data_IF_409347111548
#
_entry.id   IF_409347111548
#
_cell.length_a   1.000
_cell.length_b   1.000
_cell.length_c   1.000
_cell.angle_alpha   90.00
_cell.angle_beta   90.00
_cell.angle_gamma   90.00
#
_symmetry.space_group_name_H-M   'P 1'
#
loop_
_entity.id
_entity.type
_entity.pdbx_description
1 polymer ?
#
# COMPACT_ATOMS: atom_id res chain seq x y z
N UNK A 1 -5.07 -17.58 -26.83
CA UNK A 1 -4.23 -17.08 -25.40
C UNK A 1 -4.10 -15.69 -25.66
N UNK A 2 -4.27 -14.56 -24.99
CA UNK A 2 -3.70 -13.60 -25.31
C UNK A 2 -3.21 -12.48 -24.02
N UNK A 3 -1.91 -11.86 -23.66
CA UNK A 3 -1.64 -11.34 -22.94
C UNK A 3 -1.93 -9.95 -23.27
N UNK A 4 -2.98 -9.46 -22.84
CA UNK A 4 -3.46 -7.89 -22.88
C UNK A 4 -4.61 -7.17 -22.25
N UNK A 5 -4.15 -6.18 -22.29
CA UNK A 5 -5.54 -5.59 -21.76
C UNK A 5 -6.24 -5.35 -22.83
N UNK A 6 -7.73 -5.85 -22.38
CA UNK A 6 -9.12 -6.01 -23.15
C UNK A 6 -10.04 -5.31 -22.94
N UNK A 7 -11.03 -4.48 -23.52
CA UNK A 7 -12.20 -3.44 -23.26
C UNK A 7 -13.00 -4.16 -22.22
N UNK A 8 -13.07 -3.52 -21.64
CA UNK A 8 -13.87 -4.24 -20.02
C UNK A 8 -13.14 -4.62 -19.06
N UNK A 9 -11.77 -4.74 -19.18
CA UNK A 9 -11.19 -5.05 -18.36
C UNK A 9 -11.14 -4.06 -16.78
N UNK A 10 -10.44 -4.32 -15.86
CA UNK A 10 -10.33 -3.68 -14.73
C UNK A 10 -8.79 -4.22 -13.74
N UNK A 11 -8.05 -3.04 -14.00
CA UNK A 11 -6.51 -3.18 -13.44
C UNK A 11 -6.16 -2.69 -11.73
N UNK A 12 -5.34 -3.59 -11.86
CA UNK A 12 -4.48 -2.94 -10.25
C UNK A 12 -3.29 -1.92 -10.32
N UNK A 13 -2.61 -1.80 -9.27
CA UNK A 13 -1.84 -1.32 -9.17
C UNK A 13 -0.26 -1.66 -9.29
N UNK A 14 -0.20 -2.92 -9.53
CA UNK A 14 1.13 -3.63 -9.88
C UNK A 14 1.53 -3.73 -11.46
N UNK A 15 0.13 -3.93 -12.07
CA UNK A 15 0.14 -4.60 -13.61
C UNK A 15 1.11 -3.22 -14.09
N UNK A 16 2.08 -3.49 -15.08
CA UNK A 16 2.76 -2.59 -16.06
C UNK A 16 2.08 -2.23 -17.10
N UNK A 17 1.97 -0.82 -17.88
CA UNK A 17 1.59 -0.39 -18.99
C UNK A 17 2.24 -1.06 -19.83
N UNK A 18 1.54 -1.83 -20.63
CA UNK A 18 1.92 -2.62 -21.87
C UNK A 18 1.65 -1.78 -23.28
N UNK A 19 0.92 -0.42 -22.89
CA UNK A 19 0.66 0.23 -24.29
C UNK A 19 2.25 0.14 -25.10
N UNK A 20 2.02 0.41 -26.48
CA UNK A 20 2.76 0.55 -27.21
C UNK A 20 2.20 1.60 -29.20
N UNK A 21 2.66 2.50 -28.55
CA UNK A 21 2.34 3.97 -29.52
C UNK A 21 0.49 4.37 -28.78
N UNK A 22 0.45 4.60 -27.71
CA UNK A 22 -0.87 4.71 -27.09
C UNK A 22 -2.40 4.20 -27.36
N UNK A 23 -2.02 2.91 -27.80
CA UNK A 23 -3.35 2.03 -27.74
C UNK A 23 -3.01 1.21 -26.33
N UNK A 24 -3.94 1.70 -25.58
CA UNK A 24 -4.18 1.04 -24.21
C UNK A 24 -4.72 -0.25 -24.29
N UNK A 25 -6.19 -0.98 -25.10
CA UNK A 25 -6.84 -1.86 -25.27
C UNK A 25 -6.92 -2.50 -26.35
N UNK A 26 -7.21 -3.71 -26.50
CA UNK A 26 -7.33 -4.28 -27.67
C UNK A 26 -9.44 -4.78 -27.46
N UNK A 27 -10.11 -4.12 -28.33
CA UNK A 27 -11.87 -4.78 -28.95
C UNK A 27 -11.79 -6.17 -28.29
N UNK A 28 -13.18 -6.69 -27.85
CA UNK A 28 -13.01 -8.31 -27.70
C UNK A 28 -13.36 -8.71 -28.41
N UNK A 29 -13.79 -8.16 -29.87
CA UNK A 29 -14.10 -8.94 -31.17
C UNK A 29 -13.46 -9.43 -31.97
N UNK A 30 -11.81 -9.05 -31.58
CA UNK A 30 -10.93 -9.48 -32.17
C UNK A 30 -10.59 -11.06 -31.78
N UNK A 31 -11.21 -11.73 -30.73
CA UNK A 31 -11.72 -13.09 -30.64
C UNK A 31 -12.55 -13.47 -30.76
N UNK A 32 -13.31 -12.97 -31.81
CA UNK A 32 -14.46 -13.56 -32.11
C UNK A 32 -14.28 -15.04 -32.98
N UNK A 33 -14.97 -15.91 -32.73
CA UNK A 33 -14.86 -17.57 -33.36
C UNK A 33 -14.05 -18.19 -32.65
N UNK A 34 -13.51 -18.21 -31.57
CA UNK A 34 -12.85 -18.62 -30.83
C UNK A 34 -13.56 -19.08 -29.68
N UNK A 35 -13.21 -20.19 -29.11
CA UNK A 35 -14.50 -21.33 -28.38
C UNK A 35 -14.50 -20.44 -26.91
N UNK A 36 -12.83 -20.87 -26.45
CA UNK A 36 -12.00 -20.37 -25.32
C UNK A 36 -11.06 -19.29 -25.63
N UNK A 37 -10.90 -18.63 -25.08
CA UNK A 37 -9.36 -17.26 -24.50
C UNK A 37 -9.68 -17.16 -23.40
N UNK A 38 -8.52 -17.66 -22.96
CA UNK A 38 -7.78 -17.37 -21.80
C UNK A 38 -7.32 -16.21 -22.19
N UNK A 39 -7.23 -14.73 -21.34
CA UNK A 39 -6.59 -13.90 -21.02
C UNK A 39 -5.68 -14.14 -19.99
N UNK A 40 -4.30 -13.25 -20.17
CA UNK A 40 -3.52 -12.69 -18.95
C UNK A 40 -3.27 -11.33 -19.02
N UNK A 41 -2.98 -11.39 -17.94
CA UNK A 41 -2.26 -9.58 -17.69
C UNK A 41 -2.46 -8.79 -16.71
N UNK A 42 -3.80 -9.23 -16.56
CA UNK A 42 -4.29 -8.32 -15.29
C UNK A 42 -4.49 -9.16 -13.72
N UNK A 43 -4.27 -9.50 -12.56
CA UNK A 43 -4.14 -9.55 -11.52
C UNK A 43 -5.08 -9.97 -11.27
N UNK A 44 -6.66 -9.39 -10.95
CA UNK A 44 -8.15 -9.82 -10.72
C UNK A 44 -8.89 -10.50 -11.90
N UNK A 45 -8.84 -11.52 -11.00
CA UNK A 45 -9.90 -12.50 -12.48
C UNK A 45 -11.45 -11.52 -12.77
N UNK A 46 -11.43 -11.82 -13.95
CA UNK A 46 -12.61 -11.57 -14.67
C UNK A 46 -13.52 -12.12 -16.04
N UNK A 47 -14.38 -12.03 -15.81
CA UNK A 47 -15.09 -12.98 -16.96
C UNK A 47 -15.74 -11.77 -17.88
N UNK A 48 -14.67 -11.31 -18.86
CA UNK A 48 -15.73 -10.79 -19.80
C UNK A 48 -16.71 -10.97 -20.72
N UNK A 49 -16.86 -12.23 -21.17
CA UNK A 49 -17.89 -13.29 -21.86
C UNK A 49 -17.57 -14.47 -21.00
N UNK A 50 -18.58 -15.91 -21.94
CA UNK A 50 -18.99 -16.64 -21.25
C UNK A 50 -17.12 -17.47 -21.84
N UNK A 51 -16.87 -17.41 -22.68
CA UNK A 51 -15.15 -17.63 -23.36
C UNK A 51 -14.28 -16.79 -23.34
N UNK A 52 -14.23 -15.74 -22.62
CA UNK A 52 -13.19 -14.52 -22.85
C UNK A 52 -13.12 -14.17 -21.39
N UNK A 53 -11.84 -15.15 -21.03
CA UNK A 53 -11.98 -14.62 -19.25
C UNK A 53 -10.38 -14.14 -18.81
N UNK A 54 -10.08 -13.55 -17.80
CA UNK A 54 -9.17 -13.11 -17.19
C UNK A 54 -8.56 -14.28 -15.69
N UNK A 55 -8.24 -15.36 -15.78
CA UNK A 55 -8.01 -16.28 -14.67
C UNK A 55 -7.27 -15.12 -13.28
N UNK A 56 -6.49 -13.76 -13.59
CA UNK A 56 -5.77 -13.64 -12.60
C UNK A 56 -4.53 -14.03 -12.01
N UNK A 57 -3.98 -13.32 -11.23
CA UNK A 57 -2.94 -13.93 -10.69
C UNK A 57 -3.26 -15.50 -9.54
N UNK A 58 -2.22 -15.87 -9.27
CA UNK A 58 -2.32 -16.97 -8.35
C UNK A 58 -2.41 -16.64 -6.54
N UNK A 59 -1.66 -15.36 -6.50
CA UNK A 59 -1.41 -14.76 -4.88
C UNK A 59 -1.59 -13.29 -5.72
N UNK A 60 -1.79 -12.96 -4.21
CA UNK A 60 -1.86 -10.82 -4.30
C UNK A 60 -0.61 -10.71 -4.23
N UNK A 61 -0.02 -9.91 -5.22
CA UNK A 61 1.61 -8.89 -5.34
C UNK A 61 0.90 -7.66 -4.65
N UNK A 62 0.12 -7.48 -4.78
CA UNK A 62 -0.07 -5.69 -4.04
C UNK A 62 -1.16 -5.64 -3.03
N UNK A 63 -1.31 -4.77 -2.27
CA UNK A 63 -2.59 -4.71 -0.89
C UNK A 63 -3.62 -3.88 -2.27
N UNK A 64 -3.91 -3.19 -3.20
CA UNK A 64 -4.64 -3.16 -4.15
C UNK A 64 -5.75 -4.22 -4.14
N UNK A 65 -4.87 -5.58 -4.10
CA UNK A 65 -5.32 -6.96 -4.88
C UNK A 65 -6.02 -7.12 -3.30
N UNK A 66 -6.30 -7.37 -1.83
CA UNK A 66 -6.88 -7.37 -0.89
C UNK A 66 -8.34 -8.08 -0.90
N UNK A 67 -9.20 -7.55 -1.52
CA UNK A 67 -10.03 -8.13 -1.97
C UNK A 67 -10.31 -8.86 -3.12
N UNK A 68 -9.41 -9.25 -3.80
CA UNK A 68 -9.34 -10.12 -4.91
C UNK A 68 -9.55 -11.67 -4.37
N UNK A 69 -10.31 -12.75 -5.01
CA UNK A 69 -10.57 -13.91 -4.80
C UNK A 69 -9.61 -14.54 -5.86
N UNK A 70 -8.45 -15.25 -5.29
CA UNK A 70 -7.61 -16.39 -5.67
C UNK A 70 -7.81 -17.18 -6.61
N UNK A 71 -7.56 -17.35 -7.63
CA UNK A 71 -7.97 -19.10 -8.65
C UNK A 71 -7.59 -19.22 -9.47
N UNK A 72 -7.98 -20.45 -10.47
CA UNK A 72 -7.54 -20.89 -11.73
C UNK A 72 -9.27 -21.39 -12.41
N UNK A 73 -9.27 -21.37 -13.75
CA UNK A 73 -10.06 -22.03 -14.43
C UNK A 73 -9.58 -23.31 -14.60
N UNK A 74 -10.86 -24.19 -14.70
CA UNK A 74 -10.59 -25.38 -15.26
C UNK A 74 -11.74 -25.53 -16.53
N UNK A 75 -11.30 -25.73 -17.53
CA UNK A 75 -12.03 -25.69 -19.17
C UNK A 75 -11.90 -26.81 -19.66
N UNK A 76 -13.15 -27.47 -19.45
CA UNK A 76 -13.46 -28.25 -20.61
C UNK A 76 -14.05 -27.57 -22.21
N UNK A 77 -13.65 -28.57 -22.71
CA UNK A 77 -14.15 -28.31 -24.15
C UNK A 77 -13.91 -29.30 -24.64
N UNK A 78 -15.23 -29.32 -25.92
CA UNK A 78 -15.55 -30.58 -26.34
C UNK A 78 -15.58 -30.44 -28.59
N UNK A 79 -16.17 -30.98 -29.02
CA UNK A 79 -16.09 -30.83 -30.72
C UNK A 79 -16.76 -29.81 -31.05
N UNK A 80 -18.40 -29.43 -30.16
CA UNK A 80 -19.33 -28.61 -30.12
C UNK A 80 -18.41 -27.30 -29.67
N UNK A 81 -17.51 -27.39 -29.10
CA UNK A 81 -16.84 -25.97 -28.43
C UNK A 81 -16.83 -25.53 -26.45
N UNK A 82 -17.18 -24.33 -26.43
CA UNK A 82 -17.25 -25.04 -24.84
C UNK A 82 -17.99 -25.36 -23.83
N UNK A 83 -18.17 -26.18 -23.22
CA UNK A 83 -18.63 -26.74 -22.05
C UNK A 83 -19.21 -26.70 -21.24
N UNK A 84 -18.08 -26.51 -20.68
CA UNK A 84 -17.92 -26.01 -18.57
C UNK A 84 -16.77 -25.23 -18.60
N UNK A 85 -16.73 -24.03 -17.51
CA UNK A 85 -15.45 -23.45 -16.97
C UNK A 85 -16.40 -23.63 -15.49
N UNK A 86 -15.15 -24.33 -14.85
CA UNK A 86 -15.13 -24.37 -13.05
C UNK A 86 -14.63 -23.32 -12.57
N UNK A 87 -14.55 -22.74 -11.75
CA UNK A 87 -13.47 -21.83 -10.83
C UNK A 87 -13.04 -22.77 -10.01
N UNK A 88 -11.51 -22.42 -9.48
CA UNK A 88 -10.71 -23.74 -8.64
C UNK A 88 -10.26 -22.52 -7.71
N UNK A 89 -10.82 -22.13 -6.49
CA UNK A 89 -9.72 -21.52 -5.91
C UNK A 89 -8.92 -21.72 -5.51
N UNK A 90 -7.82 -20.81 -5.46
CA UNK A 90 -6.50 -21.02 -4.94
C UNK A 90 -6.03 -20.62 -3.69
N UNK A 91 -5.17 -22.32 -2.85
CA UNK A 91 -4.80 -21.80 -1.14
C UNK A 91 -3.96 -20.66 -1.15
N UNK A 92 -5.06 -19.46 -0.31
CA UNK A 92 -3.96 -18.61 0.04
C UNK A 92 -3.61 -18.57 1.76
N UNK A 93 -2.13 -19.10 2.16
CA UNK A 93 -1.98 -19.61 3.53
C UNK A 93 -1.93 -18.24 4.00
N UNK A 94 -1.83 -16.64 3.69
CA UNK A 94 -2.24 -15.72 4.02
C UNK A 94 -2.88 -14.23 3.63
N UNK A 95 -4.20 -13.76 3.98
CA UNK A 95 -4.96 -12.97 3.66
C UNK A 95 -4.11 -11.61 3.62
N UNK A 96 -4.44 -11.09 2.55
CA UNK A 96 -3.99 -9.20 3.01
C UNK A 96 -4.85 -9.03 3.14
N UNK A 97 -4.66 -7.64 4.36
CA UNK A 97 -5.20 -6.54 5.00
C UNK A 97 -5.17 -5.49 5.02
N UNK A 98 -5.91 -4.02 4.66
CA UNK A 98 -5.46 -2.69 4.54
C UNK A 98 -6.60 -2.31 5.53
N UNK A 99 -6.09 -1.57 6.48
CA UNK A 99 -6.52 -1.32 7.97
C UNK A 99 -6.53 0.36 7.95
N UNK A 100 -7.32 0.73 8.04
CA UNK A 100 -7.19 2.33 8.53
C UNK A 100 -7.97 2.95 9.92
N UNK A 101 -7.52 3.24 10.74
CA UNK A 101 -7.53 4.08 12.11
C UNK A 101 -6.57 4.39 12.78
N UNK A 102 -6.74 5.30 13.69
CA UNK A 102 -5.72 6.08 14.85
C UNK A 102 -5.22 4.19 15.17
N UNK A 103 -3.81 4.38 15.84
CA UNK A 103 -2.94 3.42 16.22
C UNK A 103 -3.55 3.25 17.49
N UNK A 104 -4.33 3.62 18.40
CA UNK A 104 -5.32 3.26 19.61
C UNK A 104 -6.36 2.53 18.97
N UNK A 105 -7.36 2.78 18.14
CA UNK A 105 -8.30 2.30 16.93
C UNK A 105 -7.46 1.23 16.49
N UNK A 106 -6.90 0.81 15.93
CA UNK A 106 -6.10 -0.31 15.39
C UNK A 106 -5.49 -1.33 16.58
N UNK A 107 -5.27 -0.67 17.81
CA UNK A 107 -4.50 -1.56 18.46
C UNK A 107 -5.76 -2.32 19.76
N UNK A 108 -6.86 -1.28 19.70
CA UNK A 108 -7.63 -2.24 20.96
C UNK A 108 -8.71 -2.42 20.44
N UNK A 109 -9.36 -1.75 19.46
CA UNK A 109 -10.29 -2.46 18.50
C UNK A 109 -10.89 -3.91 18.08
N UNK A 110 -11.98 -4.70 18.81
CA UNK A 110 -12.05 -6.27 18.31
C UNK A 110 -12.51 -6.46 16.94
N UNK A 111 -12.73 -5.49 16.12
CA UNK A 111 -13.31 -5.37 15.23
C UNK A 111 -11.83 -5.56 14.09
N UNK A 112 -10.67 -5.48 14.61
CA UNK A 112 -9.56 -5.93 13.88
C UNK A 112 -8.72 -7.00 14.28
N UNK A 113 -9.46 -8.11 15.15
CA UNK A 113 -8.87 -9.34 15.76
C UNK A 113 -8.68 -10.45 14.51
N UNK A 114 -9.64 -10.12 13.65
CA UNK A 114 -9.72 -11.33 12.39
C UNK A 114 -8.51 -10.71 11.51
N UNK A 115 -7.44 -9.66 11.70
CA UNK A 115 -6.59 -9.14 10.72
C UNK A 115 -5.05 -9.86 11.04
N UNK A 116 -4.89 -10.12 13.00
CA UNK A 116 -3.41 -10.13 13.31
C UNK A 116 -2.80 -11.43 12.38
N UNK A 117 -3.17 -11.99 11.68
CA UNK A 117 -2.49 -13.29 11.17
C UNK A 117 -2.69 -12.61 9.32
N UNK A 118 -3.19 -11.75 8.93
CA UNK A 118 -2.74 -11.43 7.93
C UNK A 118 -1.79 -10.42 7.67
N UNK A 119 -1.26 -10.24 6.24
CA UNK A 119 -0.11 -9.53 5.58
C UNK A 119 -0.92 -8.23 5.66
N UNK A 120 -0.34 -7.18 6.95
CA UNK A 120 -0.82 -5.52 6.76
C UNK A 120 -0.78 -4.34 6.18
N UNK A 121 -1.83 -3.54 5.36
CA UNK A 121 -1.13 -2.31 5.60
C UNK A 121 -1.96 -1.18 6.22
N UNK A 122 -0.91 -0.76 7.00
CA UNK A 122 -1.91 0.21 7.81
C UNK A 122 -2.14 1.78 7.73
N UNK A 123 -2.71 2.35 7.70
CA UNK A 123 -2.94 3.89 7.43
C UNK A 123 -3.45 4.45 8.55
N UNK A 124 -2.25 5.37 9.08
CA UNK A 124 -3.25 5.80 10.09
C UNK A 124 -3.82 7.35 10.16
N UNK A 125 -4.66 7.22 11.07
CA UNK A 125 -5.63 8.49 10.99
C UNK A 125 -5.22 9.90 12.36
N UNK A 126 -4.43 9.80 12.83
CA UNK A 126 -3.74 10.35 13.86
C UNK A 126 -3.27 11.69 13.68
N UNK A 127 -4.06 12.69 14.13
CA UNK A 127 -3.87 14.19 13.58
C UNK A 127 -2.43 14.37 14.05
N UNK A 128 -1.73 13.87 15.01
CA UNK A 128 -0.70 14.24 15.68
C UNK A 128 0.55 12.43 15.79
N UNK A 129 1.67 12.65 15.17
CA UNK A 129 2.17 11.36 14.98
C UNK A 129 2.41 10.62 16.18
N UNK A 130 1.74 10.05 16.30
CA UNK A 130 1.89 8.68 17.60
C UNK A 130 3.34 8.65 17.91
N UNK A 131 3.95 8.47 19.33
CA UNK A 131 5.50 7.60 19.12
C UNK A 131 5.20 5.73 18.85
N UNK A 132 6.13 5.56 17.98
CA UNK A 132 6.89 4.64 17.79
C UNK A 132 5.89 3.45 17.20
N UNK A 133 4.77 3.92 16.03
CA UNK A 133 3.66 3.66 15.73
C UNK A 133 3.83 2.52 14.96
N UNK A 134 5.05 1.91 14.22
CA UNK A 134 5.58 0.72 13.45
C UNK A 134 5.36 -0.36 14.67
N UNK A 135 5.81 -0.08 15.87
CA UNK A 135 6.91 -1.32 17.20
C UNK A 135 5.75 -1.34 17.87
N UNK A 136 4.30 -0.54 18.20
CA UNK A 136 3.38 -0.89 18.60
C UNK A 136 2.23 -1.48 18.02
N UNK A 137 1.95 -1.54 16.27
CA UNK A 137 1.15 -2.26 16.05
C UNK A 137 1.62 -3.43 15.20
N UNK A 138 3.07 -3.61 15.30
CA UNK A 138 3.63 -5.18 15.05
C UNK A 138 3.61 -6.03 15.94
N UNK A 139 3.53 -5.78 17.38
CA UNK A 139 2.80 -6.31 18.45
C UNK A 139 1.63 -7.07 18.20
N UNK A 140 0.46 -6.50 17.56
CA UNK A 140 -0.64 -6.65 17.51
C UNK A 140 -0.89 -7.47 16.11
N UNK A 141 0.12 -6.93 15.06
CA UNK A 141 -0.13 -7.55 13.47
C UNK A 141 1.15 -7.95 13.16
N UNK A 142 1.80 -9.33 13.57
CA UNK A 142 3.32 -9.62 13.52
C UNK A 142 3.66 -9.33 12.22
N UNK A 143 2.83 -9.91 10.98
CA UNK A 143 2.89 -9.35 9.69
C UNK A 143 2.44 -8.15 9.16
N UNK A 144 2.49 -6.47 9.66
CA UNK A 144 2.85 -5.36 9.39
C UNK A 144 3.63 -5.37 8.27
N UNK A 145 3.52 -5.19 7.22
CA UNK A 145 4.40 -4.73 6.23
C UNK A 145 4.41 -3.14 5.03
N UNK A 146 3.39 -2.46 5.84
CA UNK A 146 3.11 -1.51 5.17
C UNK A 146 2.64 -0.16 6.14
N UNK A 147 3.33 0.69 7.15
CA UNK A 147 2.51 1.76 7.37
C UNK A 147 2.51 2.90 6.58
N UNK A 148 1.18 3.71 6.77
CA UNK A 148 1.21 4.39 6.08
C UNK A 148 0.66 5.59 7.19
N UNK A 149 1.64 6.94 7.22
CA UNK A 149 1.50 7.84 8.44
C UNK A 149 0.61 9.46 7.49
N UNK A 150 0.29 9.51 7.45
CA UNK A 150 -0.53 11.37 6.73
C UNK A 150 0.50 12.36 6.76
N UNK A 151 0.99 12.77 5.98
CA UNK A 151 1.76 13.81 6.17
C UNK A 151 1.23 15.04 6.66
N UNK A 152 1.30 15.42 7.98
CA UNK A 152 1.19 16.68 8.71
C UNK A 152 1.66 17.98 7.48
N UNK A 153 1.17 18.26 6.55
CA UNK A 153 1.32 19.43 5.97
C UNK A 153 0.16 19.91 6.82
N UNK A 154 0.33 20.78 8.23
CA UNK A 154 0.20 21.59 8.42
C UNK A 154 0.02 23.06 7.52
N UNK A 155 -0.37 23.65 7.00
CA UNK A 155 -0.98 25.24 6.75
C UNK A 155 0.71 26.06 6.66
N UNK A 156 1.66 25.33 6.40
CA UNK A 156 3.05 26.23 6.21
C UNK A 156 3.08 27.74 6.03
N UNK A 157 2.33 28.02 7.05
CA UNK A 157 3.73 29.62 6.79
C UNK A 157 4.64 29.48 6.44
N UNK A 158 5.27 29.77 5.31
CA UNK A 158 6.42 28.91 4.74
C UNK A 158 7.32 30.61 6.08
N UNK A 159 8.48 29.92 6.64
CA UNK A 159 8.99 30.93 7.58
C UNK A 159 9.91 31.11 6.26
N UNK A 160 10.80 32.55 6.61
CA UNK A 160 11.68 32.49 5.41
C UNK A 160 12.93 32.01 5.82
N UNK A 161 13.63 31.51 4.70
CA UNK A 161 14.64 30.66 5.10
C UNK A 161 16.06 31.76 6.00
N UNK A 162 15.86 33.28 5.44
CA UNK A 162 16.50 33.61 6.13
C UNK A 162 16.19 33.88 8.07
N UNK A 163 15.45 33.88 8.54
CA UNK A 163 15.01 33.93 9.66
C UNK A 163 15.34 31.96 10.54
N UNK A 164 16.02 31.25 9.67
CA UNK A 164 16.34 30.26 9.96
C UNK A 164 17.94 30.27 10.55
N UNK A 165 18.55 30.90 9.70
CA UNK A 165 20.00 31.39 9.94
C UNK A 165 20.33 32.56 10.95
N UNK A 166 19.21 32.66 11.39
CA UNK A 166 19.72 33.46 12.75
C UNK A 166 19.27 32.71 13.89
N UNK A 167 18.64 31.53 13.92
CA UNK A 167 18.75 31.06 15.34
C UNK A 167 20.03 29.96 15.35
N UNK A 168 19.80 29.93 17.25
CA UNK A 168 21.06 28.44 17.02
C UNK A 168 20.31 27.30 16.62
N UNK A 169 21.23 26.33 16.04
CA UNK A 169 21.25 24.95 14.99
C UNK A 169 19.56 24.20 16.35
N UNK A 170 20.20 24.42 17.57
CA UNK A 170 19.48 23.49 18.60
C UNK A 170 17.95 24.34 18.59
N UNK A 171 17.66 25.45 18.40
CA UNK A 171 16.55 26.13 18.40
C UNK A 171 15.82 25.44 17.34
N UNK A 172 16.45 25.83 15.71
CA UNK A 172 16.20 24.94 14.54
C UNK A 172 15.34 23.78 14.42
N UNK A 173 16.07 23.07 15.43
CA UNK A 173 15.42 21.44 15.62
C UNK A 173 14.61 21.45 16.61
N UNK A 174 14.61 22.13 17.95
CA UNK A 174 12.96 22.53 18.94
C UNK A 174 11.81 22.99 18.23
N UNK A 175 12.43 23.81 17.05
CA UNK A 175 10.93 24.11 16.11
C UNK A 175 10.40 23.03 15.04
N UNK A 176 11.59 22.24 14.76
CA UNK A 176 11.07 21.37 13.87
C UNK A 176 10.19 20.54 14.63
N UNK A 177 10.63 20.22 15.80
CA UNK A 177 9.64 19.06 16.95
C UNK A 177 8.89 19.28 16.67
N UNK A 178 8.49 20.64 17.04
CA UNK A 178 7.29 21.23 17.19
C UNK A 178 6.34 21.37 16.28
N UNK A 179 6.83 21.29 15.15
CA UNK A 179 6.34 21.34 13.58
C UNK A 179 5.66 19.84 13.03
N UNK A 180 6.35 18.58 13.46
CA UNK A 180 6.15 17.74 13.30
C UNK A 180 5.44 16.72 14.04
N UNK A 181 5.25 16.93 15.61
CA UNK A 181 4.46 17.04 16.06
C UNK A 181 3.56 17.86 17.14
N UNK A 182 3.36 18.69 16.03
CA UNK A 182 2.39 20.03 16.32
C UNK A 182 1.98 20.55 18.38
N UNK A 183 3.06 19.81 18.76
CA UNK A 183 2.71 19.74 20.09
C UNK A 183 4.75 20.66 20.45
N UNK A 184 5.17 21.51 21.51
CA UNK A 184 6.74 21.77 22.17
C UNK A 184 7.26 20.52 22.43
N UNK A 185 8.49 20.25 22.25
CA UNK A 185 9.27 19.12 23.22
C UNK A 185 9.71 19.33 24.51
N UNK A 186 9.45 18.24 24.89
CA UNK A 186 9.29 17.85 26.42
C UNK A 186 10.21 18.30 27.16
N UNK A 187 10.95 17.92 28.25
CA UNK A 187 11.71 18.19 29.01
C UNK A 187 12.66 17.35 28.75
N UNK A 188 12.63 16.06 28.42
CA UNK A 188 13.11 15.01 27.95
C UNK A 188 13.72 14.96 26.91
N UNK A 189 13.19 15.73 25.98
CA UNK A 189 13.56 15.63 24.40
C UNK A 189 14.03 17.13 24.27
N UNK A 190 14.14 18.14 25.02
CA UNK A 190 15.07 19.25 25.53
C UNK A 190 16.05 19.12 25.55
N UNK A 191 16.22 18.38 26.56
CA UNK A 191 17.33 17.66 26.98
C UNK A 191 18.55 16.89 26.22
N UNK A 192 17.43 16.25 25.80
CA UNK A 192 18.76 15.41 24.96
C UNK A 192 18.73 15.73 23.72
N UNK A 193 18.21 17.28 22.87
CA UNK A 193 18.77 17.42 21.48
C UNK A 193 19.79 18.71 22.14
N UNK A 194 19.38 19.82 23.70
CA UNK A 194 20.49 20.18 23.86
C UNK A 194 22.14 19.27 23.99
N UNK A 195 21.99 18.43 24.82
CA UNK A 195 22.75 17.12 24.79
C UNK A 195 23.69 16.89 23.32
N UNK A 196 22.80 16.06 22.46
CA UNK A 196 23.80 15.96 21.12
C UNK A 196 24.46 17.44 20.69
N UNK A 197 23.64 18.43 20.44
CA UNK A 197 24.19 19.54 19.86
C UNK A 197 25.49 20.06 20.88
N UNK A 198 25.46 19.70 21.88
CA UNK A 198 26.45 20.30 22.83
C UNK A 198 28.07 18.77 22.83
N UNK A 199 27.49 17.70 22.46
CA UNK A 199 28.62 16.75 21.87
C UNK A 199 28.91 17.14 20.35
N UNK A 200 28.29 17.08 19.86
CA UNK A 200 28.50 17.76 17.96
C UNK A 200 29.52 18.96 18.41
N UNK A 201 29.02 19.77 19.26
CA UNK A 201 30.28 21.17 18.69
C UNK A 201 31.40 20.97 19.62
N UNK A 202 31.71 20.15 20.65
CA UNK A 202 33.11 19.90 21.10
C UNK A 202 33.82 19.03 20.03
N UNK A 203 33.20 18.11 19.47
CA UNK A 203 33.53 17.43 18.15
C UNK A 203 34.58 17.81 17.51
N UNK A 204 33.57 18.93 17.02
CA UNK A 204 33.85 20.03 15.77
C UNK A 204 35.54 20.81 16.10
N UNK A 205 35.11 21.54 17.46
CA UNK A 205 36.22 22.39 18.10
C UNK A 205 37.47 21.31 18.62
N UNK A 206 37.45 20.16 18.13
CA UNK A 206 38.48 19.32 18.50
C UNK A 206 39.25 18.56 17.17
N UNK A 207 38.42 19.36 16.01
CA UNK A 207 39.21 18.82 14.38
C UNK A 207 39.80 20.05 13.68
#
# INVERSE_FOLDING_TARGET
>A
MAHAFVFGGQGCDTERDISVGGVQHVPSAVFDGVDYVALGHLHGRQRLTDGLRYSGSPLAFSFSEAAHVKSSYLVDLDADGLRRVEEIPAPIPRRMARLTGSVEELLNSPAYSAYEHCWVEATLTDQVRPLSPHERLKRRFPHLLKLVVPSLTADVESRDLADLDRLAPVEVALDFVTEVRGRPADGDEVTLLHRTFDELRRLEATR
#
